data_IF_512753157898
#
_entry.id   IF_512753157898
#
_cell.length_a   1.000
_cell.length_b   1.000
_cell.length_c   1.000
_cell.angle_alpha   90.00
_cell.angle_beta   90.00
_cell.angle_gamma   90.00
#
_symmetry.space_group_name_H-M   'P 1'
#
loop_
_entity.id
_entity.type
_entity.pdbx_description
1 polymer ?
#
# COMPACT_ATOMS: atom_id res chain seq x y z
N UNK A 1 4.76 24.07 9.65
CA UNK A 1 3.30 24.60 9.02
C UNK A 1 2.65 23.54 9.59
N UNK A 2 1.93 24.13 11.07
CA UNK A 2 0.54 23.29 12.14
C UNK A 2 -0.43 22.78 11.33
N UNK A 3 -0.77 21.59 11.64
CA UNK A 3 -1.53 20.50 11.43
C UNK A 3 -3.08 21.24 12.19
N UNK A 4 -3.65 22.01 11.03
CA UNK A 4 -5.06 22.88 11.17
C UNK A 4 -5.60 22.17 10.33
N UNK A 5 -7.02 21.45 11.11
CA UNK A 5 -7.65 20.45 11.31
C UNK A 5 -8.16 21.22 9.71
N UNK A 6 -8.86 20.16 8.66
CA UNK A 6 -9.43 20.25 7.81
C UNK A 6 -11.30 19.72 8.85
N UNK A 7 -11.63 20.79 9.11
CA UNK A 7 -13.22 20.82 9.58
C UNK A 7 -14.05 19.66 8.35
N UNK A 8 -14.84 18.60 8.46
CA UNK A 8 -15.50 17.63 8.28
C UNK A 8 -16.73 18.46 7.29
N UNK A 9 -16.86 17.72 5.96
CA UNK A 9 -17.78 17.76 5.57
C UNK A 9 -18.53 18.85 4.86
N UNK A 10 -18.04 19.98 4.20
CA UNK A 10 -19.14 21.01 3.34
C UNK A 10 -19.35 20.53 1.81
N UNK A 11 -19.94 20.61 1.19
CA UNK A 11 -20.19 20.56 0.09
C UNK A 11 -19.14 20.97 -0.66
N UNK A 12 -18.42 22.05 -0.67
CA UNK A 12 -17.33 22.53 -0.97
C UNK A 12 -16.46 21.52 -1.10
N UNK A 13 -16.35 20.50 0.00
CA UNK A 13 -14.92 19.40 0.52
C UNK A 13 -15.68 18.66 -0.99
N UNK A 14 -16.54 17.84 -1.49
CA UNK A 14 -16.31 17.45 -2.65
C UNK A 14 -15.83 17.71 -3.73
N UNK A 15 -15.69 19.12 -4.43
CA UNK A 15 -15.00 19.62 -5.13
C UNK A 15 -13.79 19.77 -4.87
N UNK A 16 -12.80 19.39 -4.23
CA UNK A 16 -11.72 19.04 -3.51
C UNK A 16 -11.00 17.64 -4.25
N UNK A 17 -12.39 16.81 -4.41
CA UNK A 17 -11.94 15.42 -4.58
C UNK A 17 -11.25 15.35 -6.22
N UNK A 18 -10.54 14.29 -6.48
CA UNK A 18 -9.78 14.14 -7.77
C UNK A 18 -10.91 13.51 -8.78
N UNK A 19 -11.44 14.04 -9.86
CA UNK A 19 -12.09 13.64 -10.35
C UNK A 19 -12.70 11.98 -10.47
N UNK A 20 -11.89 10.84 -11.33
CA UNK A 20 -11.42 9.69 -10.52
C UNK A 20 -12.17 9.19 -9.66
N UNK A 21 -11.84 9.82 -8.62
CA UNK A 21 -12.31 9.30 -6.86
C UNK A 21 -13.14 9.56 -7.04
N UNK A 22 -14.09 10.58 -6.76
CA UNK A 22 -15.50 10.97 -6.86
C UNK A 22 -16.68 10.27 -6.46
N UNK A 23 -16.53 9.45 -7.56
CA UNK A 23 -17.95 8.70 -7.63
C UNK A 23 -17.57 7.40 -7.16
N UNK A 24 -16.47 7.04 -6.52
CA UNK A 24 -16.28 6.08 -5.52
C UNK A 24 -16.63 6.29 -4.47
N UNK A 25 -15.84 7.64 -4.22
CA UNK A 25 -15.61 7.73 -2.49
C UNK A 25 -17.53 8.06 -2.15
N UNK A 26 -18.53 9.00 -3.43
CA UNK A 26 -19.64 9.11 -2.72
C UNK A 26 -20.25 7.97 -2.92
N UNK A 27 -19.78 6.83 -3.26
CA UNK A 27 -20.50 5.28 -2.99
C UNK A 27 -20.69 5.01 -1.66
N UNK A 28 -19.21 5.03 -1.16
CA UNK A 28 -18.80 4.20 0.01
C UNK A 28 -19.74 5.12 0.80
N UNK A 29 -19.48 6.64 0.31
CA UNK A 29 -20.86 7.31 1.81
C UNK A 29 -21.74 7.30 1.93
N UNK A 30 -22.39 6.61 0.94
CA UNK A 30 -23.71 7.28 0.57
C UNK A 30 -24.44 5.67 1.40
N UNK A 31 -23.70 4.28 0.71
CA UNK A 31 -23.98 3.20 1.23
C UNK A 31 -23.35 2.81 3.01
N UNK A 32 -22.61 3.81 3.24
CA UNK A 32 -22.23 3.58 5.12
C UNK A 32 -23.21 4.41 5.78
N UNK A 33 -23.89 5.60 5.25
CA UNK A 33 -25.06 6.26 5.39
C UNK A 33 -26.64 5.54 5.73
N UNK A 34 -26.73 5.08 4.56
CA UNK A 34 -28.13 4.41 4.07
C UNK A 34 -27.80 2.99 5.43
N UNK A 35 -26.99 1.87 5.54
CA UNK A 35 -26.55 1.19 6.29
C UNK A 35 -26.41 1.70 7.86
N UNK A 36 -26.54 2.98 8.26
CA UNK A 36 -26.08 3.79 9.52
C UNK A 36 -24.72 3.14 10.04
N UNK A 37 -23.47 2.53 9.52
CA UNK A 37 -22.23 1.53 9.53
C UNK A 37 -21.20 2.87 9.55
N UNK A 38 -20.04 2.89 10.09
CA UNK A 38 -18.60 3.36 9.76
C UNK A 38 -18.25 3.80 8.26
N UNK A 39 -17.84 4.38 7.44
CA UNK A 39 -16.85 4.08 6.50
C UNK A 39 -15.44 4.44 6.59
N UNK A 40 -14.97 3.87 5.62
CA UNK A 40 -12.84 4.50 5.62
C UNK A 40 -12.89 4.61 3.98
N UNK A 41 -12.52 5.08 3.59
CA UNK A 41 -12.31 5.43 1.79
C UNK A 41 -10.87 6.37 2.00
N UNK A 42 -9.88 6.07 0.95
CA UNK A 42 -9.04 6.63 0.42
C UNK A 42 -9.00 6.95 -0.98
N UNK A 43 -8.69 8.07 -0.77
CA UNK A 43 -9.05 9.21 -2.41
C UNK A 43 -7.89 10.50 -2.73
N UNK A 44 -7.70 10.91 -3.67
CA UNK A 44 -6.99 11.81 -3.87
C UNK A 44 -7.61 13.45 -3.64
N UNK A 45 -7.09 14.24 -3.17
CA UNK A 45 -7.59 15.54 -2.75
C UNK A 45 -6.80 16.53 -3.42
N UNK A 46 -7.30 17.41 -4.36
CA UNK A 46 -6.63 18.84 -5.33
C UNK A 46 -6.37 19.84 -4.45
N UNK A 47 -5.26 19.97 -3.91
CA UNK A 47 -5.04 21.23 -2.79
C UNK A 47 -5.86 22.32 -3.55
N UNK A 48 -6.90 23.46 -2.61
CA UNK A 48 -6.97 24.44 -3.06
C UNK A 48 -5.56 25.66 -3.30
N UNK A 49 -4.46 25.52 -2.75
CA UNK A 49 -3.36 26.67 -2.82
C UNK A 49 -2.49 26.39 -4.19
N UNK A 50 -2.33 25.12 -4.64
CA UNK A 50 -1.30 25.21 -5.27
C UNK A 50 -1.79 24.02 -6.41
N UNK A 51 -3.41 23.27 -6.43
CA UNK A 51 -3.76 22.27 -7.53
C UNK A 51 -2.80 20.88 -7.25
N UNK A 52 -1.85 20.76 -6.01
CA UNK A 52 -0.83 19.65 -5.39
C UNK A 52 -2.09 18.27 -5.12
N UNK A 53 -1.68 17.62 -5.53
CA UNK A 53 -2.48 16.01 -5.39
C UNK A 53 -1.88 15.49 -3.84
N UNK A 54 -2.60 15.42 -3.06
CA UNK A 54 -2.73 14.48 -1.53
C UNK A 54 -3.23 13.76 -1.60
N UNK A 55 -2.76 12.47 -0.89
CA UNK A 55 -3.54 11.07 -1.16
C UNK A 55 -4.67 11.45 0.62
N UNK A 56 -5.41 11.22 1.03
CA UNK A 56 -6.01 11.37 2.63
C UNK A 56 -6.80 9.83 2.07
N UNK A 57 -7.18 10.06 3.67
CA UNK A 57 -8.23 8.58 4.52
C UNK A 57 -9.29 9.36 4.85
N UNK A 58 -10.17 9.16 4.56
CA UNK A 58 -11.27 10.06 5.29
C UNK A 58 -11.91 8.45 5.90
N UNK A 59 -12.06 9.07 7.23
CA UNK A 59 -13.35 8.02 7.86
C UNK A 59 -14.33 8.45 8.99
N UNK A 60 -16.01 7.92 8.64
CA UNK A 60 -16.35 8.81 9.34
C UNK A 60 -17.70 7.78 9.71
N UNK A 61 -18.90 8.45 10.53
CA UNK A 61 -20.02 7.90 10.86
C UNK A 61 -21.53 9.24 10.73
N UNK A 62 -21.96 8.99 10.21
CA UNK A 62 -23.49 9.73 10.50
C UNK A 62 -24.41 9.21 11.64
N UNK A 63 -24.22 10.14 12.39
CA UNK A 63 -25.83 9.97 13.86
C UNK A 63 -27.06 10.32 13.52
N UNK A 64 -28.00 9.43 13.80
CA UNK A 64 -29.24 9.98 13.23
C UNK A 64 -29.98 10.13 14.28
N UNK A 65 -31.04 10.90 13.97
CA UNK A 65 -32.43 10.81 15.07
C UNK A 65 -33.60 9.87 14.65
N UNK A 66 -34.41 9.87 16.02
CA UNK A 66 -34.90 8.45 15.99
C UNK A 66 -36.30 8.77 14.73
N UNK A 67 -36.52 9.75 14.10
CA UNK A 67 -37.40 9.88 12.52
C UNK A 67 -36.47 9.92 11.05
N UNK A 68 -35.20 9.66 11.28
CA UNK A 68 -34.20 9.30 10.74
C UNK A 68 -33.57 10.71 9.81
N UNK A 69 -33.56 11.84 10.56
CA UNK A 69 -33.15 12.79 9.77
C UNK A 69 -31.29 12.90 10.70
N UNK A 70 -30.24 13.14 9.85
CA UNK A 70 -29.08 13.31 9.93
C UNK A 70 -28.95 14.33 11.14
N UNK A 71 -28.49 14.21 12.20
CA UNK A 71 -27.78 14.78 13.05
C UNK A 71 -26.72 15.53 13.30
N UNK A 72 -25.74 14.40 13.24
CA UNK A 72 -24.45 15.09 12.47
C UNK A 72 -23.25 14.16 11.79
N UNK A 73 -22.13 14.57 11.26
CA UNK A 73 -21.28 13.77 10.82
C UNK A 73 -19.98 13.74 12.06
N UNK A 74 -19.57 12.55 12.09
CA UNK A 74 -18.18 12.09 12.84
C UNK A 74 -17.07 11.94 12.12
N UNK A 75 -16.20 12.34 11.98
CA UNK A 75 -15.18 11.93 11.00
C UNK A 75 -13.76 12.39 11.03
N UNK A 76 -12.82 12.14 10.28
CA UNK A 76 -11.66 12.21 10.67
C UNK A 76 -11.11 12.46 8.82
N UNK A 77 -10.31 13.28 8.27
CA UNK A 77 -9.47 12.98 7.37
C UNK A 77 -7.68 13.09 7.57
N UNK A 78 -7.41 12.26 6.86
CA UNK A 78 -5.81 11.89 8.00
C UNK A 78 -4.97 12.11 6.33
N UNK A 79 -3.67 12.91 6.21
CA UNK A 79 -2.97 13.00 5.16
C UNK A 79 -2.26 11.41 5.30
N UNK A 80 -1.99 10.49 4.36
CA UNK A 80 -1.56 9.44 4.00
C UNK A 80 -0.65 9.48 2.98
N UNK A 81 -0.40 10.69 2.46
CA UNK A 81 0.58 10.89 1.15
C UNK A 81 1.63 9.93 1.72
N UNK A 82 2.50 10.77 2.51
CA UNK A 82 3.75 9.69 3.01
C UNK A 82 4.14 8.51 3.37
N UNK A 83 2.69 8.07 3.49
CA UNK A 83 2.48 6.31 3.27
C UNK A 83 2.30 5.87 2.43
N UNK A 84 1.93 6.35 1.37
CA UNK A 84 2.11 6.14 -0.70
C UNK A 84 3.11 6.02 -0.96
N UNK A 85 4.26 6.89 -0.72
CA UNK A 85 4.89 7.55 -1.00
C UNK A 85 6.33 6.28 -0.49
N UNK A 86 6.06 6.24 0.71
CA UNK A 86 6.85 5.17 1.30
C UNK A 86 6.72 3.64 0.63
N UNK A 87 5.48 3.28 0.16
CA UNK A 87 4.84 2.03 -0.30
C UNK A 87 5.65 1.93 -1.77
N UNK A 88 5.48 3.22 -2.47
CA UNK A 88 5.90 3.32 -4.00
C UNK A 88 7.21 3.34 -3.73
N UNK A 89 8.28 3.57 -3.29
CA UNK A 89 9.78 3.74 -2.72
C UNK A 89 9.90 2.18 -2.55
N UNK A 90 9.70 1.90 -1.83
CA UNK A 90 10.04 0.36 -1.61
C UNK A 90 9.97 -0.78 -2.65
N UNK A 91 8.33 -0.88 -3.31
CA UNK A 91 7.97 -1.13 -4.50
C UNK A 91 9.33 -0.70 -5.49
N UNK A 92 9.74 0.33 -6.13
CA UNK A 92 10.45 0.70 -6.76
C UNK A 92 11.39 -0.10 -6.94
N UNK A 93 12.28 0.61 -5.12
CA UNK A 93 13.54 -0.38 -4.58
C UNK A 93 13.53 -1.76 -5.04
N UNK A 94 12.17 -2.44 -4.74
CA UNK A 94 12.37 -3.78 -4.96
C UNK A 94 12.03 -4.50 -6.04
N UNK A 95 11.44 -3.40 -7.11
CA UNK A 95 11.60 -4.11 -8.71
C UNK A 95 12.73 -4.21 -9.61
N UNK A 96 13.51 -2.48 -8.40
CA UNK A 96 14.75 -2.40 -9.02
C UNK A 96 15.93 -3.29 -8.93
N UNK A 97 15.78 -4.08 -7.75
CA UNK A 97 16.84 -5.01 -7.07
C UNK A 97 16.54 -6.27 -8.20
N UNK A 98 14.97 -6.63 -8.48
CA UNK A 98 14.86 -7.53 -9.16
C UNK A 98 15.65 -7.46 -10.40
N UNK A 99 14.91 -6.51 -10.73
CA UNK A 99 15.60 -6.76 -12.30
C UNK A 99 16.80 -6.97 -12.42
N UNK A 100 18.09 -5.78 -11.50
CA UNK A 100 19.14 -5.94 -11.56
C UNK A 100 19.65 -7.50 -11.17
N UNK A 101 19.34 -8.23 -10.14
CA UNK A 101 19.73 -9.16 -9.63
C UNK A 101 19.67 -10.53 -10.74
N UNK A 102 18.33 -10.53 -11.77
CA UNK A 102 18.06 -10.95 -12.79
C UNK A 102 18.82 -10.93 -13.60
N UNK A 103 19.37 -9.74 -14.06
CA UNK A 103 19.71 -9.06 -15.08
C UNK A 103 21.76 -9.97 -14.73
N UNK A 104 22.33 -9.50 -14.28
CA UNK A 104 23.18 -10.07 -13.49
C UNK A 104 23.79 -11.78 -14.02
N UNK A 105 24.64 -12.22 -14.70
CA UNK A 105 25.13 -12.72 -15.11
C UNK A 105 25.77 -14.24 -13.76
N UNK A 106 26.24 -13.44 -12.74
CA UNK A 106 26.19 -14.37 -11.44
C UNK A 106 25.02 -14.84 -10.78
N UNK A 107 25.34 -15.60 -10.08
CA UNK A 107 24.55 -16.60 -9.21
C UNK A 107 24.35 -14.97 -7.85
N UNK A 108 22.88 -14.69 -7.62
CA UNK A 108 22.87 -14.19 -6.44
C UNK A 108 21.36 -14.29 -5.84
N UNK A 109 21.98 -14.58 -4.11
CA UNK A 109 20.75 -15.11 -3.15
C UNK A 109 21.04 -14.16 -1.98
N UNK A 110 19.75 -14.34 -1.20
CA UNK A 110 19.51 -13.28 -0.09
C UNK A 110 18.83 -14.52 1.08
N UNK A 111 19.13 -14.81 2.08
CA UNK A 111 18.88 -15.27 3.40
C UNK A 111 18.35 -14.33 4.41
N UNK A 112 17.10 -14.81 4.75
CA UNK A 112 16.51 -13.91 5.85
C UNK A 112 17.58 -14.11 7.23
N UNK A 113 17.44 -13.07 8.24
CA UNK A 113 17.83 -13.48 9.58
C UNK A 113 17.64 -14.67 10.15
N UNK A 114 17.21 -15.55 10.18
CA UNK A 114 17.17 -17.24 10.52
C UNK A 114 18.28 -18.07 9.15
N UNK A 115 18.50 -17.51 8.37
CA UNK A 115 19.45 -17.91 7.06
C UNK A 115 18.62 -19.15 6.60
N UNK A 116 17.19 -18.92 6.15
CA UNK A 116 16.57 -19.48 5.21
C UNK A 116 16.86 -18.81 3.84
N UNK A 117 16.58 -19.47 2.54
CA UNK A 117 16.64 -18.93 1.19
C UNK A 117 15.47 -17.79 1.08
N UNK A 118 15.36 -16.39 1.19
CA UNK A 118 14.55 -15.80 0.69
C UNK A 118 14.05 -15.45 -0.97
N UNK A 119 15.68 -15.09 -1.24
CA UNK A 119 15.41 -15.00 -2.92
C UNK A 119 16.33 -15.37 -3.25
N UNK A 120 16.36 -16.38 -4.66
CA UNK A 120 17.76 -16.55 -5.49
C UNK A 120 16.82 -16.20 -7.01
N UNK A 121 18.17 -15.85 -7.94
CA UNK A 121 18.02 -15.04 -9.37
C UNK A 121 18.04 -16.26 -9.96
N UNK A 122 17.84 -16.19 -11.34
CA UNK A 122 17.74 -17.13 -12.34
C UNK A 122 18.97 -18.02 -12.57
N UNK A 123 20.03 -17.31 -12.18
CA UNK A 123 21.21 -18.19 -12.62
C UNK A 123 21.43 -19.32 -11.70
N UNK A 124 21.18 -19.03 -10.01
CA UNK A 124 21.13 -20.03 -9.40
C UNK A 124 20.15 -21.30 -9.60
N UNK A 125 19.05 -21.18 -10.32
CA UNK A 125 18.21 -22.15 -11.14
C UNK A 125 18.63 -22.68 -11.99
N UNK A 126 19.44 -22.30 -12.23
CA UNK A 126 20.02 -22.94 -14.06
C UNK A 126 21.07 -23.48 -13.34
N UNK A 127 21.78 -23.20 -12.43
CA UNK A 127 23.26 -23.77 -12.15
C UNK A 127 22.56 -24.77 -11.40
N UNK A 128 21.98 -24.86 -10.47
CA UNK A 128 21.68 -25.99 -9.48
C UNK A 128 20.28 -27.18 -9.68
N UNK A 129 19.40 -26.45 -10.60
CA UNK A 129 18.35 -27.14 -10.99
C UNK A 129 17.56 -27.60 -9.96
N UNK A 130 17.33 -26.82 -8.80
CA UNK A 130 16.60 -26.80 -8.09
C UNK A 130 15.23 -25.70 -8.62
N UNK A 131 14.61 -25.62 -7.03
CA UNK A 131 12.98 -24.86 -7.26
C UNK A 131 13.30 -24.17 -6.22
N UNK A 132 12.81 -23.20 -5.88
CA UNK A 132 12.88 -21.99 -4.54
C UNK A 132 12.56 -22.84 -3.42
N UNK A 133 11.49 -23.73 -3.28
CA UNK A 133 11.34 -24.36 -2.49
C UNK A 133 12.24 -25.62 -1.87
N UNK A 134 12.94 -26.26 -3.35
CA UNK A 134 13.72 -27.27 -2.77
C UNK A 134 15.11 -26.50 -2.38
N UNK A 135 15.26 -25.05 -2.70
CA UNK A 135 16.57 -24.15 -2.54
C UNK A 135 16.65 -23.96 -0.73
N UNK A 136 14.95 -24.08 0.06
CA UNK A 136 14.83 -23.38 1.21
C UNK A 136 15.30 -24.63 1.99
N UNK A 137 15.37 -25.72 1.37
CA UNK A 137 16.52 -27.00 2.40
C UNK A 137 17.72 -27.43 2.43
N UNK A 138 18.43 -26.56 3.67
CA UNK A 138 19.77 -26.41 3.46
C UNK A 138 20.77 -27.53 3.38
N UNK A 139 20.30 -29.25 3.69
CA UNK A 139 20.57 -29.94 3.56
C UNK A 139 21.01 -30.12 1.76
N UNK A 140 20.29 -30.00 1.12
CA UNK A 140 20.44 -29.96 -0.51
C UNK A 140 21.71 -29.07 -0.94
N UNK A 141 22.16 -28.11 0.25
CA UNK A 141 23.28 -27.45 -0.29
C UNK A 141 24.51 -27.98 -0.57
N UNK A 142 24.58 -28.85 0.86
CA UNK A 142 26.10 -29.73 1.09
C UNK A 142 26.10 -30.89 -0.31
N UNK A 143 25.08 -30.94 -1.55
CA UNK A 143 25.14 -31.90 -2.46
C UNK A 143 26.12 -30.63 -3.34
N UNK A 144 25.81 -29.68 -3.55
CA UNK A 144 26.37 -28.85 -4.47
C UNK A 144 27.52 -27.93 -4.13
N UNK A 145 28.76 -28.29 -2.78
CA UNK A 145 29.66 -27.97 -2.28
C UNK A 145 30.64 -29.21 -2.69
N UNK A 146 31.62 -28.99 -3.94
CA UNK A 146 32.70 -29.33 -4.17
C UNK A 146 33.16 -30.65 -2.50
N UNK A 147 33.19 -31.63 -3.17
CA UNK A 147 33.62 -31.97 -1.73
C UNK A 147 35.37 -31.65 -1.31
N UNK A 148 35.49 -31.07 0.01
CA UNK A 148 37.10 -30.45 -0.02
C UNK A 148 37.85 -31.75 -0.25
N UNK A 149 38.74 -31.70 -0.84
CA UNK A 149 40.10 -32.46 -0.94
C UNK A 149 40.68 -32.99 0.33
#
# INVERSE_FOLDING_TARGET
>A
MTPEKLKSTSEESWNLIHPDDLHRHQGIVNEAFTHKRRYVSEFRLIRPDNGAIVWVQDRGKASFDETGNLISVEGALIDITPRKQAEKDLRWSQEKFHQLAEAMPQIVWVNNAKGELEYANQQWYDYSGLTLEQSRDRKRWKALSIPTM
#
